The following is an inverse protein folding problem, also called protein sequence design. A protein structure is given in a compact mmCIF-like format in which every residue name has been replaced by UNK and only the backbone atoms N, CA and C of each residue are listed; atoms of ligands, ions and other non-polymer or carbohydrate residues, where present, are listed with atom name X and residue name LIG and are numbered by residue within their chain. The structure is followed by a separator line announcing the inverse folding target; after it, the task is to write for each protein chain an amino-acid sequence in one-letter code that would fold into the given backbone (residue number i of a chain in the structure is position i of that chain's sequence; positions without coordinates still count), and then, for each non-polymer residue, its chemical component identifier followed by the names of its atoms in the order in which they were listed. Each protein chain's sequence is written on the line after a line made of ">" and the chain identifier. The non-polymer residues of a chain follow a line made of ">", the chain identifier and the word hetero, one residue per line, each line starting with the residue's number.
data_IF_933495754949
#
_entry.id   IF_933495754949
#
_cell.length_a   1.000
_cell.length_b   1.000
_cell.length_c   1.000
_cell.angle_alpha   90.00
_cell.angle_beta   90.00
_cell.angle_gamma   90.00
#
_symmetry.space_group_name_H-M   'P 1'
#
loop_
_entity.id
_entity.type
_entity.pdbx_description
1 polymer ?
#
# COMPACT_ATOMS: atom_id res chain seq x y z
N UNK A 1 3.06 3.20 -15.40
CA UNK A 1 4.43 3.78 -15.11
C UNK A 1 4.57 3.35 -13.28
N UNK A 2 5.30 2.25 -13.81
CA UNK A 2 6.04 1.46 -12.22
C UNK A 2 7.40 1.64 -11.99
N UNK A 3 8.48 3.05 -12.49
CA UNK A 3 9.83 2.96 -12.44
C UNK A 3 10.21 4.34 -11.24
N UNK A 4 9.02 4.93 -10.73
CA UNK A 4 9.25 5.47 -9.40
C UNK A 4 8.27 5.16 -8.37
N UNK A 5 8.23 3.59 -8.06
CA UNK A 5 8.21 3.08 -6.65
C UNK A 5 8.62 3.32 -5.90
N UNK A 6 8.37 3.27 -4.85
CA UNK A 6 9.22 2.86 -3.65
C UNK A 6 8.95 1.92 -2.65
N UNK A 7 9.31 1.17 -1.94
CA UNK A 7 8.82 0.53 -0.57
C UNK A 7 8.21 1.12 0.45
N UNK A 8 6.80 0.96 0.40
CA UNK A 8 6.07 1.31 1.60
C UNK A 8 5.36 0.43 2.21
N UNK A 9 5.17 0.64 3.67
CA UNK A 9 4.77 -0.18 4.57
C UNK A 9 2.94 -0.16 4.17
N UNK A 10 2.58 -1.55 4.10
CA UNK A 10 1.13 -1.66 4.18
C UNK A 10 0.98 -1.61 5.68
N UNK A 11 0.71 -2.04 6.25
CA UNK A 11 0.44 -1.26 7.41
C UNK A 11 1.90 -0.01 8.67
N UNK A 12 1.25 1.07 8.98
CA UNK A 12 2.08 1.73 8.69
C UNK A 12 3.14 1.17 9.84
N UNK A 13 4.64 2.15 9.89
CA UNK A 13 5.67 1.60 10.82
C UNK A 13 5.56 2.32 11.91
N UNK A 14 5.71 1.91 13.53
CA UNK A 14 4.74 2.51 14.29
C UNK A 14 6.16 2.26 15.13
N UNK A 15 6.91 3.36 15.94
CA UNK A 15 8.33 3.63 16.48
C UNK A 15 8.52 2.82 17.62
N UNK A 16 7.46 2.68 18.20
CA UNK A 16 7.47 1.82 19.80
C UNK A 16 6.73 0.45 19.58
N UNK A 17 6.68 0.28 18.28
CA UNK A 17 5.82 -1.46 17.59
C UNK A 17 6.59 -2.30 17.80
N UNK A 18 6.26 -3.49 17.81
CA UNK A 18 7.11 -4.81 17.66
C UNK A 18 8.21 -4.98 16.14
N UNK A 19 9.81 -5.47 17.18
CA UNK A 19 10.42 -5.64 15.55
C UNK A 19 10.14 -6.32 14.34
N UNK A 20 10.50 -6.24 13.21
CA UNK A 20 9.99 -6.65 11.82
C UNK A 20 9.09 -6.22 11.01
N UNK A 21 8.20 -5.19 11.76
CA UNK A 21 7.53 -4.37 10.97
C UNK A 21 7.96 -4.11 9.62
N UNK A 22 9.64 -3.88 8.63
CA UNK A 22 9.78 -4.02 7.59
C UNK A 22 10.26 -5.18 7.12
N UNK A 23 9.19 -5.81 6.74
CA UNK A 23 9.53 -7.34 6.01
C UNK A 23 8.92 -6.90 4.59
N UNK A 24 9.03 -8.32 4.17
CA UNK A 24 8.44 -8.43 1.88
C UNK A 24 6.66 -8.96 1.99
N UNK A 25 6.51 -8.95 3.80
CA UNK A 25 5.11 -9.08 3.68
C UNK A 25 4.36 -7.57 4.11
N UNK A 26 5.36 -6.90 4.76
CA UNK A 26 4.53 -5.72 4.73
C UNK A 26 4.97 -3.95 4.27
N UNK A 27 5.63 -4.78 3.10
CA UNK A 27 6.35 -3.97 2.07
C UNK A 27 5.54 -3.92 0.85
N UNK A 28 4.89 -2.95 0.01
CA UNK A 28 4.60 -3.00 -1.08
C UNK A 28 5.04 -1.85 -2.02
N UNK A 29 5.43 -2.03 -3.37
CA UNK A 29 6.03 -1.13 -3.96
C UNK A 29 4.84 -0.06 -4.45
N UNK A 30 4.41 1.32 -4.49
CA UNK A 30 3.70 2.28 -4.15
C UNK A 30 4.70 3.19 -4.99
N UNK A 31 3.85 3.55 -6.19
CA UNK A 31 4.29 5.06 -6.94
C UNK A 31 4.43 6.53 -5.73
N UNK A 32 4.79 7.45 -5.73
CA UNK A 32 4.83 8.51 -5.00
C UNK A 32 3.08 8.86 -4.69
N UNK A 33 2.25 8.99 -5.99
CA UNK A 33 0.72 9.40 -6.05
C UNK A 33 -0.38 8.11 -5.53
N UNK A 34 0.32 7.00 -5.05
CA UNK A 34 -0.59 6.07 -4.44
C UNK A 34 0.12 6.11 -2.45
N UNK A 35 1.19 6.25 -2.50
CA UNK A 35 1.19 6.82 -1.27
C UNK A 35 1.14 7.98 -0.32
N UNK A 36 0.45 8.90 -1.36
CA UNK A 36 -0.09 10.71 -0.93
C UNK A 36 -1.80 10.13 -0.88
N UNK A 37 -2.19 9.15 -1.43
CA UNK A 37 -3.45 8.81 -1.45
C UNK A 37 -3.38 7.80 -0.15
N UNK A 38 -2.74 7.36 0.61
CA UNK A 38 -3.19 6.59 1.60
C UNK A 38 -3.06 7.10 2.61
N UNK A 39 -1.48 8.32 2.63
CA UNK A 39 -1.20 8.97 3.67
C UNK A 39 -1.52 10.45 4.19
N UNK A 40 -2.32 10.77 2.64
CA UNK A 40 -3.08 12.35 3.24
C UNK A 40 -4.73 12.11 2.69
N UNK A 41 -5.17 11.14 1.80
CA UNK A 41 -6.69 11.41 1.19
C UNK A 41 -7.59 10.09 2.03
N UNK A 42 -7.14 9.31 2.54
CA UNK A 42 -7.54 8.33 4.04
C UNK A 42 -7.93 7.35 2.96
N UNK A 43 -6.94 6.47 1.95
CA UNK A 43 -7.13 5.82 1.43
C UNK A 43 -6.92 4.49 1.93
N UNK A 44 -7.15 3.42 1.63
CA UNK A 44 -6.65 2.08 2.06
C UNK A 44 -6.12 0.93 1.48
N UNK A 45 -5.74 -0.26 1.52
CA UNK A 45 -5.63 -1.09 0.77
C UNK A 45 -5.44 -2.44 1.54
N UNK A 46 -5.35 -3.49 0.92
CA UNK A 46 -5.29 -4.91 1.41
C UNK A 46 -4.33 -5.87 0.10
N UNK A 47 -3.61 -6.66 0.70
CA UNK A 47 -2.58 -7.18 -0.52
C UNK A 47 -3.80 -8.26 -0.61
N UNK A 48 -3.88 -8.61 -2.56
CA UNK A 48 -4.40 -9.77 -2.93
C UNK A 48 -4.08 -10.69 -3.34
N UNK A 49 -3.50 -12.15 -3.68
CA UNK A 49 -2.55 -13.40 -4.57
C UNK A 49 -2.68 -11.91 -5.58
N UNK A 50 -3.56 -12.01 -6.88
CA UNK A 50 -3.64 -11.60 -8.12
C UNK A 50 -2.94 -9.81 -7.63
N UNK A 51 -2.88 -9.31 -6.60
CA UNK A 51 -2.90 -7.84 -6.60
C UNK A 51 -2.91 -7.08 -5.34
N UNK A 52 -3.51 -6.09 -6.02
CA UNK A 52 -4.35 -5.13 -4.46
C UNK A 52 -5.32 -4.63 -4.87
N UNK A 53 -6.10 -4.63 -3.60
CA UNK A 53 -7.87 -3.92 -3.41
C UNK A 53 -7.36 -2.41 -2.94
N UNK A 54 -7.73 -1.94 -3.35
CA UNK A 54 -7.67 -0.30 -2.62
C UNK A 54 -9.47 0.31 -2.35
N UNK A 55 -9.52 0.77 -0.59
CA UNK A 55 -10.72 1.28 -1.00
C UNK A 55 -10.67 2.86 -0.38
N UNK A 56 -11.48 3.68 -1.30
CA UNK A 56 -11.67 5.14 -1.14
C UNK A 56 -12.40 5.33 -0.13
N UNK A 57 -12.15 6.74 0.48
CA UNK A 57 -12.92 7.58 1.65
C UNK A 57 -13.97 7.13 1.54
N UNK A 58 -14.83 7.27 0.42
CA UNK A 58 -16.24 6.75 -0.21
C UNK A 58 -16.73 5.68 0.53
N UNK A 59 -15.97 4.76 0.55
CA UNK A 59 -16.34 3.00 0.77
C UNK A 59 -16.52 2.37 -1.17
N UNK A 60 -15.72 2.91 -2.13
CA UNK A 60 -15.81 2.61 -3.47
C UNK A 60 -14.63 1.32 -3.27
N UNK A 61 -14.27 0.28 -3.97
CA UNK A 61 -13.54 -1.02 -4.46
C UNK A 61 -13.22 -0.83 -5.52
N UNK A 62 -11.77 -0.66 -5.52
CA UNK A 62 -10.72 -0.56 -6.88
C UNK A 62 -9.47 -1.96 -6.82
N UNK A 63 -9.96 -2.70 -7.77
CA UNK A 63 -8.65 -3.96 -8.00
C UNK A 63 -7.57 -3.37 -8.95
N UNK A 64 -6.36 -3.70 -8.12
CA UNK A 64 -5.36 -3.58 -9.10
C UNK A 64 -4.19 -4.15 -9.49
N UNK A 65 -4.12 -5.24 -10.76
CA UNK A 65 -3.72 -6.62 -10.42
C UNK A 65 -2.24 -5.98 -10.47
N UNK A 66 -1.18 -7.35 -9.85
CA UNK A 66 -0.20 -7.40 -9.83
C UNK A 66 0.58 -7.15 -11.59
N UNK A 67 1.53 -6.11 -11.40
CA UNK A 67 2.03 -5.98 -12.90
C UNK A 67 2.87 -7.55 -13.07
N UNK A 68 2.34 -8.00 -14.66
CA UNK A 68 3.58 -9.29 -14.88
C UNK A 68 5.35 -8.67 -15.02
#
# INVERSE_FOLDING_TARGET
>A
DARACDLDHITPYEEHGPPGQTSPANLAPLCRRHHNQKTHHGWHYTREPDGYRWFSPLGREHLVPHLN
#
